data_IF_228365724522
#
_entry.id   IF_228365724522
#
_cell.length_a   1.000
_cell.length_b   1.000
_cell.length_c   1.000
_cell.angle_alpha   90.00
_cell.angle_beta   90.00
_cell.angle_gamma   90.00
#
_symmetry.space_group_name_H-M   'P 1'
#
loop_
_entity.id
_entity.type
_entity.pdbx_description
1 polymer ?
#
# COMPACT_ATOMS: atom_id res chain seq x y z
N UNK A 1 -9.91 -2.09 -50.63
CA UNK A 1 -11.29 -2.71 -49.67
C UNK A 1 -10.83 -3.34 -48.37
N UNK A 2 -9.88 -3.95 -48.83
CA UNK A 2 -9.84 -5.62 -47.98
C UNK A 2 -8.20 -4.96 -47.12
N UNK A 3 -7.91 -3.86 -47.09
CA UNK A 3 -6.70 -3.34 -46.28
C UNK A 3 -6.90 -2.89 -44.98
N UNK A 4 -8.30 -2.12 -45.26
CA UNK A 4 -8.59 -1.32 -44.05
C UNK A 4 -10.06 -2.56 -43.45
N UNK A 5 -10.11 -3.84 -43.38
CA UNK A 5 -10.51 -4.47 -42.95
C UNK A 5 -10.32 -5.47 -41.75
N UNK A 6 -8.76 -5.47 -42.30
CA UNK A 6 -7.76 -6.01 -41.34
C UNK A 6 -7.03 -5.38 -40.30
N UNK A 7 -7.02 -4.09 -40.10
CA UNK A 7 -6.46 -3.28 -39.36
C UNK A 7 -7.87 -3.36 -38.11
N UNK A 8 -9.37 -2.98 -38.36
CA UNK A 8 -10.25 -3.24 -37.78
C UNK A 8 -10.34 -4.73 -36.49
N UNK A 9 -9.75 -6.15 -37.16
CA UNK A 9 -9.64 -7.36 -36.65
C UNK A 9 -8.23 -7.19 -35.52
N UNK A 10 -7.31 -6.38 -35.67
CA UNK A 10 -6.50 -6.70 -34.70
C UNK A 10 -6.97 -6.00 -33.31
N UNK A 11 -7.51 -4.77 -33.71
CA UNK A 11 -7.40 -4.07 -32.62
C UNK A 11 -8.91 -4.63 -31.56
N UNK A 12 -9.61 -5.76 -32.06
CA UNK A 12 -10.33 -6.38 -31.17
C UNK A 12 -9.83 -7.32 -30.33
N UNK A 13 -8.63 -8.20 -30.94
CA UNK A 13 -8.27 -9.49 -30.00
C UNK A 13 -7.36 -9.23 -28.82
N UNK A 14 -6.63 -7.93 -28.76
CA UNK A 14 -5.77 -7.26 -27.85
C UNK A 14 -6.75 -6.98 -26.40
N UNK A 15 -8.05 -6.97 -26.22
CA UNK A 15 -9.05 -6.57 -25.52
C UNK A 15 -9.22 -7.42 -24.24
N UNK A 16 -9.03 -8.45 -24.99
CA UNK A 16 -9.75 -9.41 -23.60
C UNK A 16 -8.78 -10.70 -22.91
N UNK A 17 -7.61 -10.56 -23.21
CA UNK A 17 -6.78 -11.28 -23.09
C UNK A 17 -5.88 -11.01 -21.17
N UNK A 18 -5.70 -9.90 -21.10
CA UNK A 18 -4.95 -9.27 -19.49
C UNK A 18 -5.58 -9.98 -17.84
N UNK A 19 -5.22 -11.61 -17.60
CA UNK A 19 -5.56 -12.17 -16.40
C UNK A 19 -4.58 -11.06 -15.72
N UNK A 20 -5.41 -10.53 -14.28
CA UNK A 20 -4.54 -10.17 -13.01
C UNK A 20 -4.00 -11.39 -12.55
N UNK A 21 -2.39 -11.14 -11.92
CA UNK A 21 -1.49 -11.56 -11.00
C UNK A 21 -2.61 -12.64 -10.36
N UNK A 22 -3.85 -12.03 -9.97
CA UNK A 22 -4.79 -13.04 -9.11
C UNK A 22 -5.68 -14.08 -9.76
N UNK A 23 -5.48 -14.22 -11.24
CA UNK A 23 -6.76 -14.97 -12.07
C UNK A 23 -7.89 -14.65 -12.43
N UNK A 24 -7.99 -13.07 -12.08
CA UNK A 24 -9.70 -12.52 -11.78
C UNK A 24 -9.45 -11.54 -13.26
N UNK A 25 -10.16 -12.10 -14.17
CA UNK A 25 -11.04 -11.23 -15.33
C UNK A 25 -11.78 -10.10 -14.89
N UNK A 26 -11.68 -8.80 -15.86
CA UNK A 26 -12.06 -8.03 -15.70
C UNK A 26 -13.86 -7.98 -15.62
N UNK A 27 -14.59 -9.62 -15.71
CA UNK A 27 -15.52 -9.91 -15.66
C UNK A 27 -15.97 -10.81 -15.18
N UNK A 28 -15.27 -11.18 -13.92
CA UNK A 28 -15.23 -12.61 -13.07
C UNK A 28 -15.96 -11.94 -11.63
N UNK A 29 -17.25 -11.95 -11.07
CA UNK A 29 -17.78 -12.40 -9.87
C UNK A 29 -17.32 -13.23 -9.10
N UNK A 30 -16.31 -12.63 -8.36
CA UNK A 30 -15.79 -13.62 -6.97
C UNK A 30 -16.96 -13.99 -6.46
N UNK A 31 -17.32 -15.24 -6.39
CA UNK A 31 -18.17 -15.94 -5.42
C UNK A 31 -17.81 -15.70 -3.84
N UNK A 32 -19.25 -16.16 -3.16
CA UNK A 32 -18.93 -15.86 -1.49
C UNK A 32 -18.25 -16.22 -1.07
N UNK A 33 -17.96 -17.72 -1.49
CA UNK A 33 -16.80 -18.77 -0.58
C UNK A 33 -15.26 -18.15 -1.19
N UNK A 34 -15.03 -18.03 -2.74
CA UNK A 34 -13.90 -17.38 -2.83
C UNK A 34 -13.32 -16.16 -2.34
N UNK A 35 -14.58 -15.11 -2.01
CA UNK A 35 -13.75 -14.03 -0.78
C UNK A 35 -13.86 -14.58 0.46
N UNK A 36 -14.52 -15.51 0.98
CA UNK A 36 -14.21 -16.14 2.47
C UNK A 36 -12.66 -17.06 2.52
N UNK A 37 -12.45 -17.96 1.30
CA UNK A 37 -11.31 -18.54 1.18
C UNK A 37 -9.84 -17.47 0.91
N UNK A 38 -10.04 -16.41 0.65
CA UNK A 38 -9.13 -15.52 0.26
C UNK A 38 -8.51 -14.98 1.29
N UNK A 39 -9.90 -14.17 2.06
CA UNK A 39 -9.52 -13.59 3.44
C UNK A 39 -9.06 -14.37 4.40
N UNK A 40 -9.65 -15.74 4.27
CA UNK A 40 -8.78 -16.90 5.49
C UNK A 40 -7.37 -16.89 5.26
N UNK A 41 -7.32 -16.98 3.88
CA UNK A 41 -5.53 -17.29 3.45
C UNK A 41 -4.51 -16.08 3.94
N UNK A 42 -5.16 -14.58 3.57
CA UNK A 42 -4.61 -13.38 4.13
C UNK A 42 -4.25 -13.13 5.20
N UNK A 43 -5.69 -13.02 6.03
CA UNK A 43 -5.54 -13.57 7.56
C UNK A 43 -4.80 -14.46 8.10
N UNK A 44 -4.72 -15.45 7.52
CA UNK A 44 -3.34 -16.13 7.95
C UNK A 44 -1.89 -15.59 7.76
N UNK A 45 -1.60 -15.37 6.70
CA UNK A 45 -0.61 -14.33 6.40
C UNK A 45 0.19 -13.55 7.51
N UNK A 46 -1.44 -12.70 7.42
CA UNK A 46 -1.07 -11.34 8.42
C UNK A 46 -0.52 -12.36 10.29
N UNK A 47 -1.32 -12.98 10.65
CA UNK A 47 -1.55 -13.48 11.88
C UNK A 47 -0.12 -14.09 12.04
N UNK A 48 0.97 -14.58 11.45
CA UNK A 48 1.83 -15.20 11.35
C UNK A 48 3.41 -14.49 11.13
N UNK A 49 3.04 -13.22 10.33
CA UNK A 49 3.44 -12.19 10.45
C UNK A 49 3.78 -11.39 11.61
N UNK A 50 2.51 -11.44 12.49
CA UNK A 50 2.05 -10.74 13.40
C UNK A 50 2.62 -11.51 14.92
N UNK A 51 3.40 -12.19 14.97
CA UNK A 51 4.19 -13.44 15.86
C UNK A 51 5.39 -13.36 15.61
N UNK A 52 5.99 -12.63 14.61
CA UNK A 52 7.42 -12.77 14.65
C UNK A 52 7.82 -11.01 14.89
N UNK A 53 6.83 -10.13 15.04
CA UNK A 53 6.85 -9.13 15.29
C UNK A 53 7.03 -8.72 16.08
N UNK A 54 6.52 -9.03 17.40
CA UNK A 54 7.26 -9.02 19.11
C UNK A 54 8.25 -8.59 19.18
N UNK A 55 8.63 -10.23 18.54
CA UNK A 55 10.47 -10.31 18.93
C UNK A 55 11.52 -9.19 18.17
N UNK A 56 10.75 -9.34 17.04
CA UNK A 56 11.83 -7.76 16.29
C UNK A 56 11.53 -6.61 17.16
N UNK A 57 10.37 -5.75 17.42
CA UNK A 57 10.25 -5.20 18.28
C UNK A 57 11.11 -4.94 19.46
N UNK A 58 11.52 -5.78 20.53
CA UNK A 58 12.28 -5.54 21.39
C UNK A 58 13.67 -5.56 20.55
N UNK A 59 14.06 -6.45 19.92
CA UNK A 59 16.17 -5.79 19.83
C UNK A 59 15.83 -4.70 18.89
N UNK A 60 14.93 -4.66 18.28
CA UNK A 60 15.10 -3.01 17.36
C UNK A 60 14.64 -2.23 18.59
N UNK A 61 14.08 -1.75 19.57
CA UNK A 61 14.23 -0.77 20.81
C UNK A 61 15.57 -0.65 21.29
N UNK A 62 15.74 -1.54 21.52
CA UNK A 62 17.29 -1.83 22.25
C UNK A 62 18.31 -1.42 21.71
N UNK A 63 18.34 -1.79 20.26
CA UNK A 63 19.17 -1.07 19.09
C UNK A 63 18.98 0.45 19.34
N UNK A 64 17.91 0.48 18.67
CA UNK A 64 18.10 2.58 19.21
C UNK A 64 18.33 3.25 20.28
N UNK A 65 17.99 2.50 21.37
CA UNK A 65 17.93 3.05 22.47
C UNK A 65 19.94 2.52 22.57
N UNK A 66 20.65 2.05 22.40
CA UNK A 66 22.00 2.03 21.98
C UNK A 66 22.64 2.74 21.17
N UNK A 67 22.05 3.45 20.25
CA UNK A 67 22.60 4.59 19.24
C UNK A 67 22.17 5.97 19.42
N UNK A 68 21.31 6.00 20.56
CA UNK A 68 20.55 7.31 21.04
C UNK A 68 19.42 7.91 19.92
N UNK A 69 19.48 7.37 18.92
CA UNK A 69 18.22 7.95 18.25
C UNK A 69 16.88 7.67 19.15
N UNK A 70 16.52 8.76 19.71
CA UNK A 70 15.33 8.71 20.57
C UNK A 70 13.97 9.22 19.93
N UNK A 71 14.20 10.30 18.66
CA UNK A 71 13.26 11.26 17.70
C UNK A 71 12.16 9.92 16.93
N UNK A 72 13.00 8.43 16.38
CA UNK A 72 13.46 7.68 15.64
C UNK A 72 12.30 6.85 16.54
N UNK A 73 12.76 6.30 17.69
CA UNK A 73 12.26 5.28 19.05
C UNK A 73 10.96 5.87 19.04
N UNK A 74 10.77 7.03 18.87
CA UNK A 74 9.17 7.42 19.37
C UNK A 74 8.23 7.26 18.16
N UNK A 75 9.04 7.38 16.86
CA UNK A 75 7.97 7.84 16.22
C UNK A 75 7.65 5.59 15.59
N UNK A 76 8.75 4.86 16.08
CA UNK A 76 8.72 3.29 15.43
C UNK A 76 7.08 3.28 16.93
N UNK A 77 7.56 3.26 18.26
CA UNK A 77 6.28 3.17 19.25
C UNK A 77 5.31 3.59 18.72
N UNK A 78 4.83 4.94 18.26
CA UNK A 78 4.19 5.36 17.52
C UNK A 78 3.49 4.94 16.26
N UNK A 79 4.37 4.17 15.58
CA UNK A 79 3.90 3.39 14.16
C UNK A 79 2.85 2.36 15.39
N UNK A 80 3.43 1.33 16.14
CA UNK A 80 3.33 0.13 16.35
C UNK A 80 1.50 0.48 17.04
N UNK A 81 1.61 1.41 17.66
CA UNK A 81 0.21 1.94 18.44
C UNK A 81 -0.94 1.67 17.10
N UNK A 82 -0.58 2.99 15.95
CA UNK A 82 -1.58 2.47 14.98
C UNK A 82 -1.88 0.90 13.98
N UNK A 83 -0.70 0.80 14.14
CA UNK A 83 -1.06 -0.68 13.75
C UNK A 83 -1.86 -1.93 14.87
N UNK A 84 -1.58 -1.31 16.32
CA UNK A 84 -2.78 -1.96 17.14
C UNK A 84 -4.07 -1.50 16.91
N UNK A 85 -4.23 -0.27 16.93
CA UNK A 85 -5.90 -0.07 16.62
C UNK A 85 -6.21 -0.33 15.26
N UNK A 86 -5.17 -0.11 14.23
CA UNK A 86 -5.69 -0.80 13.14
C UNK A 86 -6.28 -2.14 13.33
N UNK A 87 -5.60 -3.23 13.81
CA UNK A 87 -6.44 -4.50 13.90
C UNK A 87 -7.90 -4.70 14.74
N UNK A 88 -8.22 -3.72 15.71
CA UNK A 88 -9.05 -3.40 16.31
C UNK A 88 -10.47 -2.67 15.60
N UNK A 89 -10.24 -2.05 14.54
CA UNK A 89 -10.60 -1.98 13.44
C UNK A 89 -11.09 -2.41 12.00
N UNK A 90 -10.52 -3.63 11.97
CA UNK A 90 -10.28 -4.51 11.36
C UNK A 90 -11.01 -5.86 11.61
N UNK A 91 -11.09 -5.76 13.09
CA UNK A 91 -12.09 -7.23 13.70
C UNK A 91 -13.79 -6.79 13.61
N UNK A 92 -14.25 -5.37 13.47
CA UNK A 92 -14.70 -4.53 13.63
C UNK A 92 -15.79 -3.92 11.79
N UNK A 93 -15.04 -4.19 10.78
CA UNK A 93 -14.87 -3.80 9.85
C UNK A 93 -15.94 -4.82 8.82
N UNK A 94 -17.11 -4.18 8.41
CA UNK A 94 -17.86 -4.83 7.56
C UNK A 94 -17.35 -5.02 6.19
N UNK A 95 -17.58 -6.16 5.39
CA UNK A 95 -17.11 -6.14 4.11
C UNK A 95 -18.49 -6.33 2.82
N UNK A 96 -18.15 -5.62 1.70
CA UNK A 96 -19.68 -5.91 0.54
C UNK A 96 -19.23 -6.72 0.22
N UNK A 97 -20.09 -7.59 -0.33
CA UNK A 97 -20.25 -8.87 -1.55
C UNK A 97 -20.40 -8.56 -2.59
N UNK A 98 -20.17 -9.45 -3.49
CA UNK A 98 -20.78 -8.84 -5.14
C UNK A 98 -20.45 -7.86 -6.01
N UNK A 99 -18.87 -7.55 -5.51
CA UNK A 99 -18.01 -6.53 -6.37
C UNK A 99 -17.43 -7.06 -7.36
N UNK A 100 -17.76 -6.05 -8.80
CA UNK A 100 -17.18 -6.57 -9.83
C UNK A 100 -15.96 -5.54 -9.96
N UNK A 101 -15.26 -6.16 -10.25
CA UNK A 101 -13.53 -5.63 -11.00
C UNK A 101 -13.69 -4.29 -12.34
N UNK A 102 -14.19 -3.42 -11.91
CA UNK A 102 -14.31 -2.45 -12.94
C UNK A 102 -13.03 -1.15 -12.68
N UNK A 103 -12.44 -1.52 -12.20
CA UNK A 103 -10.87 -0.59 -12.05
C UNK A 103 -10.02 -1.53 -12.65
N UNK A 104 -8.73 -0.31 -13.54
CA UNK A 104 -7.93 -1.56 -13.49
C UNK A 104 -6.66 -0.26 -13.27
N UNK A 105 -5.34 -0.68 -13.34
CA UNK A 105 -4.33 -0.04 -12.69
C UNK A 105 -3.40 -0.78 -13.56
N UNK A 106 -1.95 -0.09 -13.70
CA UNK A 106 -0.67 -0.45 -14.76
C UNK A 106 0.57 -0.86 -13.04
N UNK A 107 1.21 -1.77 -13.91
CA UNK A 107 2.04 -1.61 -12.83
C UNK A 107 2.81 -3.22 -13.80
N UNK A 108 4.58 -2.45 -13.62
CA UNK A 108 5.31 -3.92 -14.00
C UNK A 108 5.06 -4.23 -15.49
N UNK A 109 4.29 -3.30 -16.51
CA UNK A 109 4.24 -4.07 -17.92
C UNK A 109 2.52 -4.38 -18.19
N UNK A 110 2.27 -4.62 -17.01
CA UNK A 110 0.92 -5.26 -17.34
C UNK A 110 -0.03 -4.32 -16.40
N UNK A 111 -1.53 -4.88 -16.79
CA UNK A 111 -2.93 -4.25 -16.18
C UNK A 111 -3.57 -4.91 -15.22
N UNK A 112 -3.66 -4.87 -14.31
CA UNK A 112 -4.67 -5.60 -12.93
C UNK A 112 -5.92 -4.91 -12.54
N UNK A 113 -6.95 -5.48 -12.37
CA UNK A 113 -8.21 -5.26 -12.19
C UNK A 113 -8.84 -5.39 -10.36
N UNK A 114 -9.06 -4.78 -10.48
CA UNK A 114 -9.75 -4.33 -9.14
C UNK A 114 -11.18 -3.72 -9.04
N UNK A 115 -11.99 -3.98 -8.05
CA UNK A 115 -13.03 -3.15 -7.62
C UNK A 115 -12.50 -1.86 -6.79
N UNK A 116 -13.98 -0.94 -6.45
CA UNK A 116 -13.64 0.06 -6.08
C UNK A 116 -12.99 0.50 -4.74
N UNK A 117 -13.23 -0.44 -3.69
CA UNK A 117 -12.79 -0.81 -2.51
C UNK A 117 -11.15 -0.73 -2.57
N UNK A 118 -10.80 -2.01 -3.56
CA UNK A 118 -9.07 -2.01 -3.78
C UNK A 118 -8.24 -1.01 -3.89
N UNK A 119 -9.31 0.02 -5.31
CA UNK A 119 -8.99 0.70 -5.76
C UNK A 119 -8.90 1.65 -4.85
N UNK A 120 -9.52 2.21 -3.99
CA UNK A 120 -9.50 3.04 -2.67
C UNK A 120 -8.16 2.44 -1.72
N UNK A 121 -8.22 1.76 -1.51
CA UNK A 121 -7.23 0.89 -0.30
C UNK A 121 -5.82 1.31 -1.11
N UNK A 122 -5.67 0.90 -2.42
CA UNK A 122 -4.18 1.51 -3.10
C UNK A 122 -3.60 2.64 -2.72
N UNK A 123 -5.11 3.44 -3.35
CA UNK A 123 -4.82 5.12 -2.80
C UNK A 123 -4.17 5.70 -1.31
N UNK A 124 -5.09 4.37 -0.51
CA UNK A 124 -5.42 4.91 1.12
C UNK A 124 -3.44 4.34 1.66
N UNK A 125 -2.92 3.44 0.93
CA UNK A 125 -1.37 2.81 0.93
C UNK A 125 -0.35 3.46 0.38
N UNK A 126 -0.63 4.66 -0.58
CA UNK A 126 0.43 5.60 -1.26
C UNK A 126 0.17 6.51 -0.20
N UNK A 127 -0.99 7.08 0.20
CA UNK A 127 -0.85 8.28 1.04
C UNK A 127 -0.18 7.97 3.23
N UNK A 128 -0.85 6.73 3.19
CA UNK A 128 -0.37 6.38 4.35
C UNK A 128 0.82 6.11 4.48
N UNK A 129 1.33 5.41 3.58
CA UNK A 129 2.75 5.47 3.15
C UNK A 129 4.11 6.86 3.02
N UNK A 130 3.22 7.49 2.42
CA UNK A 130 3.71 8.79 2.83
C UNK A 130 4.04 9.66 3.57
N UNK A 131 2.96 9.78 4.64
CA UNK A 131 2.41 9.87 5.81
C UNK A 131 3.50 9.52 6.76
N UNK A 132 3.81 7.62 7.08
CA UNK A 132 4.94 7.29 8.05
C UNK A 132 6.20 7.63 7.60
N UNK A 133 6.33 7.45 6.18
CA UNK A 133 8.03 8.18 5.72
C UNK A 133 8.10 9.32 6.16
N UNK A 134 7.22 10.45 5.80
CA UNK A 134 7.68 11.50 6.32
C UNK A 134 8.02 12.13 8.01
N UNK A 135 6.80 10.96 8.91
CA UNK A 135 7.59 10.72 10.31
C UNK A 135 8.76 10.47 10.30
N UNK A 136 8.85 9.51 9.62
CA UNK A 136 10.17 8.83 9.70
C UNK A 136 11.57 9.47 8.82
N UNK A 137 11.56 10.30 8.30
CA UNK A 137 12.44 11.27 7.78
C UNK A 137 12.62 12.17 8.42
N UNK A 138 11.46 12.96 9.45
CA UNK A 138 12.00 13.79 10.16
C UNK A 138 12.68 13.41 11.48
N UNK A 139 11.94 12.08 11.89
CA UNK A 139 12.83 11.50 13.63
C UNK A 139 14.69 11.02 12.89
N UNK A 140 14.74 10.46 11.88
CA UNK A 140 15.86 10.38 11.35
C UNK A 140 16.75 11.49 11.59
N UNK A 141 16.64 12.75 10.67
CA UNK A 141 16.91 14.16 10.41
C UNK A 141 17.09 14.50 11.99
N UNK A 142 16.21 14.71 13.08
CA UNK A 142 16.19 14.99 14.68
C UNK A 142 17.43 14.67 15.39
N UNK A 143 17.64 13.07 14.81
CA UNK A 143 18.40 12.41 15.99
C UNK A 143 19.75 12.65 14.96
N UNK A 144 19.99 13.28 13.94
CA UNK A 144 21.41 13.25 13.36
C UNK A 144 21.92 12.09 12.58
N UNK A 145 20.90 11.12 12.39
CA UNK A 145 21.16 9.43 11.62
C UNK A 145 21.01 9.94 9.66
N UNK A 146 21.86 9.60 8.85
CA UNK A 146 21.61 9.43 7.82
C UNK A 146 20.41 8.80 7.35
N UNK A 147 20.46 9.78 5.66
CA UNK A 147 19.04 8.99 5.14
C UNK A 147 19.37 7.80 4.50
N UNK A 148 18.74 7.07 5.04
CA UNK A 148 18.58 5.57 4.76
C UNK A 148 16.40 5.37 5.08
N UNK A 149 15.75 5.35 4.08
CA UNK A 149 14.60 4.70 3.93
C UNK A 149 14.22 3.46 4.15
N UNK A 150 15.07 2.73 3.63
CA UNK A 150 15.46 1.31 3.71
C UNK A 150 15.60 0.74 4.98
N UNK A 151 16.54 0.87 5.76
CA UNK A 151 16.48 0.32 7.27
C UNK A 151 15.02 0.76 8.08
N UNK A 152 13.87 1.69 8.05
CA UNK A 152 12.52 2.17 8.45
C UNK A 152 12.40 0.85 8.64
N UNK A 153 11.60 0.99 9.79
CA UNK A 153 10.81 -0.13 10.68
C UNK A 153 9.70 -0.20 9.08
N UNK A 154 9.10 1.02 9.35
CA UNK A 154 7.34 1.09 8.46
C UNK A 154 7.75 0.88 7.05
N UNK A 155 8.80 1.07 6.34
CA UNK A 155 8.97 0.82 4.53
C UNK A 155 9.06 -1.09 4.91
N UNK A 156 9.95 -1.61 5.82
CA UNK A 156 10.12 -2.79 6.21
C UNK A 156 8.68 -3.78 5.97
N UNK A 157 7.93 -2.72 6.69
CA UNK A 157 6.72 -3.81 7.22
C UNK A 157 5.50 -3.26 6.57
N UNK A 158 5.21 -2.22 5.86
CA UNK A 158 4.73 -1.62 5.16
C UNK A 158 2.77 -2.19 5.27
N UNK A 159 2.81 -2.49 6.29
CA UNK A 159 1.11 -3.35 6.72
C UNK A 159 0.11 -2.42 7.21
N UNK A 160 0.83 -0.90 7.55
CA UNK A 160 0.10 -0.19 8.32
C UNK A 160 -1.30 0.24 6.98
N UNK A 161 -2.65 -0.16 8.19
CA UNK A 161 -3.51 0.57 6.99
C UNK A 161 -3.75 -0.67 5.86
N UNK A 162 -3.23 -1.82 6.24
CA UNK A 162 -4.00 -3.05 5.38
C UNK A 162 -4.94 -3.89 5.78
N UNK A 163 -6.00 -4.04 4.12
CA UNK A 163 -6.93 -4.93 4.98
C UNK A 163 -6.98 -6.44 4.30
N UNK A 164 -6.90 -7.45 4.30
CA UNK A 164 -7.07 -8.63 3.82
C UNK A 164 -8.20 -9.08 2.82
N UNK A 165 -8.70 -8.43 2.64
CA UNK A 165 -10.13 -8.58 2.00
C UNK A 165 -10.33 -8.15 0.44
N UNK A 166 -9.83 -6.93 0.16
CA UNK A 166 -9.64 -6.63 -1.26
C UNK A 166 -8.47 -6.78 -1.84
N UNK A 167 -7.18 -6.36 -1.03
CA UNK A 167 -5.82 -6.58 -1.97
C UNK A 167 -5.43 -7.49 -1.14
N UNK A 168 -4.30 -8.20 -2.24
CA UNK A 168 -3.48 -9.35 -1.37
C UNK A 168 -2.28 -7.80 -0.95
N UNK A 169 -1.32 -8.72 0.18
CA UNK A 169 -0.54 -7.77 0.98
C UNK A 169 0.63 -7.84 -0.25
N UNK A 170 1.55 -8.23 -0.79
CA UNK A 170 2.32 -7.44 -1.62
C UNK A 170 1.96 -6.68 -2.37
N UNK A 171 0.49 -6.40 -2.59
CA UNK A 171 0.03 -5.68 -3.82
C UNK A 171 0.68 -3.90 -3.06
N UNK A 172 -0.21 -3.99 -1.72
CA UNK A 172 -0.50 -3.15 -1.08
C UNK A 172 0.80 -2.32 -0.51
N UNK A 173 1.77 -3.57 0.17
CA UNK A 173 3.10 -3.03 0.40
C UNK A 173 4.19 -2.37 -0.61
N UNK A 174 3.99 -2.62 -1.58
CA UNK A 174 4.58 -2.21 -2.91
C UNK A 174 4.08 -0.59 -3.04
N UNK A 175 2.58 -0.41 -3.00
CA UNK A 175 2.14 1.29 -2.98
C UNK A 175 2.21 1.99 -1.84
N UNK A 176 2.25 1.18 -0.83
CA UNK A 176 3.04 1.84 0.83
C UNK A 176 4.15 2.20 0.63
N UNK A 177 5.09 1.47 0.33
CA UNK A 177 6.20 1.99 -0.13
C UNK A 177 6.68 3.20 -0.92
N UNK A 178 5.96 2.76 -1.99
CA UNK A 178 6.58 3.74 -2.88
C UNK A 178 5.91 5.14 -2.38
N UNK A 179 4.52 5.29 -1.28
CA UNK A 179 4.21 6.52 -0.68
C UNK A 179 5.14 6.80 0.33
N UNK A 180 5.96 5.54 0.95
CA UNK A 180 7.07 5.24 1.99
C UNK A 180 8.34 6.40 2.06
N UNK A 181 8.96 5.80 0.85
CA UNK A 181 10.31 6.43 0.29
C UNK A 181 9.78 8.37 -0.21
N UNK A 182 9.07 8.64 -0.84
CA UNK A 182 9.21 9.74 -1.19
C UNK A 182 8.39 10.80 0.16
N UNK A 183 7.79 10.25 1.06
CA UNK A 183 7.49 11.13 2.45
C UNK A 183 8.78 11.11 2.97
N UNK A 184 9.57 10.06 3.07
CA UNK A 184 10.88 9.69 3.87
C UNK A 184 11.35 11.18 3.44
N UNK A 185 11.76 11.36 2.14
CA UNK A 185 12.57 11.93 1.42
C UNK A 185 12.14 13.16 2.03
N UNK A 186 10.87 14.12 1.74
CA UNK A 186 10.47 15.32 2.17
C UNK A 186 10.19 15.51 3.70
N UNK A 187 9.98 14.15 4.70
CA UNK A 187 10.00 14.38 6.03
C UNK A 187 11.63 14.93 6.65
N UNK A 188 12.37 14.67 5.90
CA UNK A 188 13.91 14.54 5.95
C UNK A 188 14.90 16.00 5.35
N UNK A 189 14.39 16.53 4.49
CA UNK A 189 14.86 17.64 4.05
C UNK A 189 13.62 18.44 4.34
N UNK A 190 12.87 18.46 5.79
CA UNK A 190 11.85 19.19 5.71
C UNK A 190 10.91 20.02 4.43
N UNK A 191 10.47 19.44 3.62
CA UNK A 191 10.03 20.02 2.44
C UNK A 191 8.78 19.73 1.74
N UNK A 192 8.37 19.38 1.24
CA UNK A 192 7.01 19.80 0.65
C UNK A 192 6.92 18.80 -0.98
N UNK A 193 7.91 18.24 -1.82
CA UNK A 193 7.60 18.30 -2.70
C UNK A 193 7.21 16.86 -4.10
N UNK A 194 6.83 16.40 -2.93
CA UNK A 194 5.37 15.27 -2.95
C UNK A 194 4.10 15.14 -2.66
N UNK A 195 4.09 15.63 -1.28
CA UNK A 195 3.06 16.12 -0.87
C UNK A 195 2.17 17.23 0.12
N UNK A 196 1.44 17.24 0.24
CA UNK A 196 1.24 18.72 1.60
C UNK A 196 0.63 18.14 2.97
N UNK A 197 0.61 19.13 3.80
CA UNK A 197 0.00 18.82 5.31
C UNK A 197 -0.90 19.81 5.12
N UNK A 198 -2.49 19.15 5.30
CA UNK A 198 -3.81 19.77 5.04
C UNK A 198 -4.55 19.42 5.82
N UNK A 199 -5.47 20.12 7.16
CA UNK A 199 -6.37 19.28 7.31
C UNK A 199 -5.73 17.89 8.90
N UNK A 200 -4.57 18.47 9.73
CA UNK A 200 -4.04 17.27 10.28
C UNK A 200 -3.40 16.25 10.04
N UNK A 201 -3.42 15.96 8.16
CA UNK A 201 -3.15 14.84 7.81
C UNK A 201 -1.97 15.12 6.60
N UNK A 202 -0.98 14.38 6.25
CA UNK A 202 -0.14 14.28 5.10
C UNK A 202 -0.82 13.56 4.42
N UNK A 203 -0.92 14.35 2.44
CA UNK A 203 -1.21 13.41 1.93
C UNK A 203 0.15 13.50 0.71
N UNK A 204 0.12 12.65 -0.44
CA UNK A 204 0.38 13.16 -1.63
C UNK A 204 -0.52 13.81 -2.77
N UNK A 205 0.31 14.40 -3.37
CA UNK A 205 -0.24 15.43 -4.59
C UNK A 205 -0.84 14.83 -5.88
N UNK A 206 -2.11 14.85 -5.84
CA UNK A 206 -2.86 14.21 -7.22
C UNK A 206 -2.04 13.76 -8.53
N UNK A 207 -1.20 14.91 -8.97
CA UNK A 207 -0.37 14.35 -9.55
C UNK A 207 0.70 13.50 -9.57
N UNK A 208 1.44 13.30 -8.65
CA UNK A 208 2.40 12.56 -7.95
C UNK A 208 1.63 11.21 -7.46
N UNK A 209 0.16 11.36 -7.18
CA UNK A 209 -0.27 9.83 -6.72
C UNK A 209 -0.09 9.13 -7.99
N UNK A 210 -1.00 10.05 -9.27
CA UNK A 210 -1.03 9.52 -10.94
C UNK A 210 -0.14 9.17 -11.27
N UNK A 211 0.84 9.38 -11.04
CA UNK A 211 2.66 8.82 -11.43
C UNK A 211 2.90 7.72 -10.55
N UNK A 212 2.20 7.16 -9.24
CA UNK A 212 2.45 5.90 -8.76
C UNK A 212 1.55 4.91 -9.07
N UNK A 213 -0.08 5.53 -8.98
CA UNK A 213 -0.82 4.48 -8.78
C UNK A 213 -1.91 5.22 -10.23
N UNK A 214 -1.91 4.99 -11.18
CA UNK A 214 -2.96 5.53 -12.25
C UNK A 214 -4.46 4.12 -12.29
N UNK A 215 -5.21 4.42 -11.31
CA UNK A 215 -6.57 3.68 -11.53
C UNK A 215 -7.70 4.17 -12.16
N UNK A 216 -8.12 3.37 -13.22
CA UNK A 216 -8.83 3.81 -14.13
C UNK A 216 -10.41 3.20 -13.49
N UNK A 217 -11.44 3.78 -13.63
CA UNK A 217 -12.70 3.13 -13.56
C UNK A 217 -13.14 3.06 -15.03
N UNK A 218 -14.22 2.32 -15.55
CA UNK A 218 -14.45 1.49 -16.29
C UNK A 218 -16.05 0.98 -16.67
#
# INVERSE_FOLDING_TARGET
EQRNRDRNRRDRDDRDGYDNRNGRSRYEQITREQQAELRRRRSEQYSNRWQNWQNIQLQRQRQLERERRRAYLRYQQRYWERIRRDQIRLQQARYYDNLYNNYRYYRSGQYYYTNQYGAQMLRDAVNLGYEEGFRAGQADRQDGWGFNYNSSYGYQDASFGYDSYYVDMPEYNYYFREGFRRGYEDGYYSRYRYGSYSNGRYAVLGAVLGTILDVVGF
#
